data_IF_884619020358
#
_entry.id   IF_884619020358
#
_cell.length_a   1.000
_cell.length_b   1.000
_cell.length_c   1.000
_cell.angle_alpha   90.00
_cell.angle_beta   90.00
_cell.angle_gamma   90.00
#
_symmetry.space_group_name_H-M   'P 1'
#
loop_
_entity.id
_entity.type
_entity.pdbx_description
1 polymer ?
#
# COMPACT_ATOMS: atom_id res chain seq x y z
N UNK A 1 -8.82 2.65 0.54
CA UNK A 1 -8.63 1.65 0.93
C UNK A 1 -7.36 2.07 1.71
N UNK A 2 -7.26 0.62 2.70
CA UNK A 2 -6.31 0.90 4.00
C UNK A 2 -5.38 -0.13 3.97
N UNK A 3 -4.12 -0.37 5.01
CA UNK A 3 -3.27 -1.49 4.90
C UNK A 3 -2.53 -0.98 6.27
N UNK A 4 -2.61 -1.88 7.00
CA UNK A 4 -2.44 -1.47 8.75
C UNK A 4 -2.36 -3.09 9.52
N UNK A 5 -1.23 -2.55 10.28
CA UNK A 5 -0.98 -3.59 11.22
C UNK A 5 -1.75 -3.50 12.49
N UNK A 6 -1.69 -3.95 13.67
CA UNK A 6 -2.60 -3.76 14.73
C UNK A 6 -1.66 -3.59 15.52
N UNK A 7 -0.33 -3.88 16.43
CA UNK A 7 0.76 -3.26 16.66
C UNK A 7 2.17 -3.56 16.35
N UNK A 8 3.07 -3.15 17.05
CA UNK A 8 4.36 -3.59 16.51
C UNK A 8 4.98 -5.01 16.38
N UNK A 9 3.80 -6.07 16.75
CA UNK A 9 4.23 -7.56 16.58
C UNK A 9 3.49 -8.12 15.90
N UNK A 10 2.54 -7.41 14.98
CA UNK A 10 1.44 -7.61 13.91
C UNK A 10 1.40 -6.51 12.94
N UNK A 11 2.64 -6.21 12.64
CA UNK A 11 3.75 -5.23 11.94
C UNK A 11 3.34 -5.74 10.51
N UNK A 12 2.86 -5.38 9.54
CA UNK A 12 2.59 -5.63 8.21
C UNK A 12 4.11 -5.02 7.67
N UNK A 13 4.51 -5.68 6.60
CA UNK A 13 5.89 -5.80 5.62
C UNK A 13 5.77 -5.97 4.66
N UNK A 14 7.05 -5.18 3.86
CA UNK A 14 7.70 -5.69 2.57
C UNK A 14 6.05 -6.04 1.25
N UNK A 15 4.61 -5.02 1.37
CA UNK A 15 3.69 -5.44 0.64
C UNK A 15 4.60 -4.52 -0.70
N UNK A 16 3.23 -5.34 -1.94
CA UNK A 16 3.97 -5.00 -3.09
C UNK A 16 2.57 -5.18 -3.93
N UNK A 17 2.10 -3.73 -4.48
CA UNK A 17 1.34 -3.30 -5.55
C UNK A 17 1.31 -3.22 -6.63
N UNK A 18 1.34 -4.55 -7.44
CA UNK A 18 1.44 -4.89 -8.40
C UNK A 18 0.29 -4.81 -9.67
N UNK A 19 0.47 -3.73 -10.58
CA UNK A 19 -0.41 -3.62 -11.80
C UNK A 19 -1.87 -3.02 -11.21
N UNK A 20 -2.42 -2.32 -9.68
CA UNK A 20 -3.18 -2.36 -9.28
C UNK A 20 -4.16 -1.24 -9.69
N UNK A 21 -5.06 -1.03 -10.02
CA UNK A 21 -6.14 -0.33 -10.62
C UNK A 21 -7.11 -0.41 -9.20
N UNK A 22 -7.49 1.25 -9.07
CA UNK A 22 -8.69 1.77 -8.36
C UNK A 22 -9.32 2.95 -9.11
N UNK A 23 -10.69 2.40 -9.47
CA UNK A 23 -11.37 3.35 -10.40
C UNK A 23 -10.86 3.34 -11.27
N UNK A 24 -10.26 2.82 -12.39
CA UNK A 24 -9.55 3.09 -13.75
C UNK A 24 -8.30 3.41 -13.62
N UNK A 25 -7.66 4.17 -12.48
CA UNK A 25 -6.33 4.57 -12.50
C UNK A 25 -6.05 4.14 -11.41
N UNK A 26 -4.42 4.15 -12.13
CA UNK A 26 -3.51 3.04 -11.53
C UNK A 26 -2.97 3.64 -9.77
N UNK A 27 -2.87 2.45 -8.96
CA UNK A 27 -2.32 2.70 -7.42
C UNK A 27 -1.21 3.61 -7.40
N UNK A 28 -0.47 4.37 -6.83
CA UNK A 28 0.77 5.04 -6.58
C UNK A 28 0.58 5.55 -5.16
N UNK A 29 1.75 5.83 -4.71
CA UNK A 29 2.08 6.24 -3.83
C UNK A 29 1.78 7.72 -3.17
N UNK A 30 1.24 8.59 -4.23
CA UNK A 30 1.07 9.61 -4.80
C UNK A 30 -0.64 10.11 -4.13
N UNK A 31 -1.07 9.05 -4.63
CA UNK A 31 -2.46 9.10 -4.71
C UNK A 31 -3.11 9.20 -2.93
N UNK A 32 -4.37 10.26 -2.92
CA UNK A 32 -4.66 9.95 -2.01
C UNK A 32 -5.90 8.36 -1.33
N UNK A 33 -5.62 7.89 -2.19
CA UNK A 33 -6.58 6.42 -2.38
C UNK A 33 -6.12 5.03 -1.21
N UNK A 34 -5.00 5.07 -0.84
CA UNK A 34 -4.40 3.91 0.12
C UNK A 34 -4.15 4.81 1.62
N UNK A 35 -4.74 4.44 2.37
CA UNK A 35 -4.12 4.85 3.85
C UNK A 35 -3.33 3.64 3.99
N UNK A 36 -1.67 4.19 4.64
CA UNK A 36 -0.97 3.43 5.41
C UNK A 36 -1.26 3.81 6.67
N UNK A 37 -1.23 2.57 7.61
CA UNK A 37 -0.91 2.57 9.12
C UNK A 37 0.00 2.89 9.84
N UNK A 38 0.33 3.31 11.02
CA UNK A 38 1.63 3.64 11.39
C UNK A 38 2.52 2.12 11.83
N UNK A 39 1.48 0.76 11.67
CA UNK A 39 2.17 -0.63 11.79
C UNK A 39 2.39 -1.31 10.38
N UNK A 40 3.29 -0.64 9.67
CA UNK A 40 3.22 -0.92 8.24
C UNK A 40 4.42 -0.55 8.05
N UNK A 41 5.49 -1.24 7.25
CA UNK A 41 6.41 -0.92 6.53
C UNK A 41 6.55 -1.71 5.14
N UNK A 42 8.12 -0.84 4.44
CA UNK A 42 8.26 -1.68 2.84
C UNK A 42 7.37 -1.54 1.69
N UNK A 43 6.46 -0.63 2.25
CA UNK A 43 5.35 -0.62 0.93
C UNK A 43 5.85 0.01 -0.11
N UNK A 44 5.70 -1.08 -1.67
CA UNK A 44 5.98 -1.18 -2.86
C UNK A 44 4.47 -0.82 -4.09
N UNK A 45 4.46 -0.09 -5.35
CA UNK A 45 3.87 0.30 -5.67
C UNK A 45 5.07 -0.19 -6.67
N UNK A 46 4.41 -1.59 -8.00
CA UNK A 46 5.59 -1.92 -9.29
C UNK A 46 4.42 -0.44 -10.09
N UNK A 47 5.12 0.38 -11.20
CA UNK A 47 4.89 1.27 -12.24
C UNK A 47 4.90 -0.02 -13.18
N UNK A 48 3.78 -0.19 -14.31
CA UNK A 48 3.56 -0.47 -15.49
C UNK A 48 4.75 -0.01 -15.89
N UNK A 49 5.73 -0.90 -16.60
CA UNK A 49 7.01 -0.56 -17.19
C UNK A 49 7.31 -0.19 -18.27
#
# INVERSE_FOLDING_TARGET
MQLEGADAEHNVRNVTFDHVTINGQPLAAEQNRLRIGKHVEGVRFAADR
#
